data_IF_087253494740
#
_entry.id   IF_087253494740
#
_cell.length_a   1.000
_cell.length_b   1.000
_cell.length_c   1.000
_cell.angle_alpha   90.00
_cell.angle_beta   90.00
_cell.angle_gamma   90.00
#
_symmetry.space_group_name_H-M   'P 1'
#
loop_
_entity.id
_entity.type
_entity.pdbx_description
1 polymer ?
#
# COMPACT_ATOMS: atom_id res chain seq x y z
N UNK A 1 -5.41 2.48 24.22
CA UNK A 1 -4.12 1.18 24.22
C UNK A 1 -4.67 0.18 23.76
N UNK A 2 -4.59 0.26 22.09
CA UNK A 2 -5.22 -1.19 21.87
C UNK A 2 -4.36 -2.44 21.76
N UNK A 3 -4.57 -3.13 21.83
CA UNK A 3 -3.88 -4.76 22.10
C UNK A 3 -4.38 -5.40 20.81
N UNK A 4 -2.83 -5.53 19.99
CA UNK A 4 -2.99 -5.86 18.75
C UNK A 4 -2.69 -7.58 18.54
N UNK A 5 -2.90 -7.99 19.63
CA UNK A 5 -2.87 -9.23 19.94
C UNK A 5 -3.95 -10.21 19.94
N UNK A 6 -5.16 -9.48 19.72
CA UNK A 6 -6.60 -10.37 19.47
C UNK A 6 -6.86 -10.25 18.32
N UNK A 7 -6.52 -11.47 17.56
CA UNK A 7 -6.65 -12.28 16.67
C UNK A 7 -7.89 -12.08 16.12
N UNK A 8 -8.49 -11.83 16.97
CA UNK A 8 -10.40 -11.44 16.59
C UNK A 8 -10.12 -10.21 14.91
N UNK A 9 -9.81 -8.96 15.88
CA UNK A 9 -9.68 -7.65 14.85
C UNK A 9 -8.68 -7.78 13.43
N UNK A 10 -7.68 -9.04 14.00
CA UNK A 10 -6.66 -9.20 12.67
C UNK A 10 -7.69 -10.07 12.06
N UNK A 11 -8.21 -10.74 11.89
CA UNK A 11 -8.72 -11.88 11.24
C UNK A 11 -10.55 -10.90 10.61
N UNK A 12 -10.99 -10.32 11.28
CA UNK A 12 -12.25 -9.09 10.96
C UNK A 12 -11.76 -8.13 10.06
N UNK A 13 -10.61 -8.13 9.85
CA UNK A 13 -9.37 -7.24 8.81
C UNK A 13 -9.20 -7.92 7.77
N UNK A 14 -9.04 -9.40 7.59
CA UNK A 14 -8.85 -10.08 6.46
C UNK A 14 -10.19 -10.64 6.17
N UNK A 15 -11.11 -10.96 7.17
CA UNK A 15 -11.65 -11.91 6.36
C UNK A 15 -13.12 -10.92 5.54
N UNK A 16 -13.00 -9.63 6.20
CA UNK A 16 -14.28 -8.64 5.42
C UNK A 16 -13.55 -8.51 3.92
N UNK A 17 -12.10 -8.94 3.64
CA UNK A 17 -11.93 -9.17 2.07
C UNK A 17 -13.00 -9.47 0.72
N UNK A 18 -14.11 -9.17 1.69
CA UNK A 18 -15.31 -9.73 0.27
C UNK A 18 -16.11 -8.62 0.73
N UNK A 19 -16.65 -7.97 -0.69
CA UNK A 19 -17.68 -7.48 -1.22
C UNK A 19 -18.13 -5.75 -0.82
N UNK A 20 -17.72 -4.95 -1.26
CA UNK A 20 -18.11 -3.60 -1.86
C UNK A 20 -19.47 -2.42 -0.96
N UNK A 21 -18.29 -2.36 -0.27
CA UNK A 21 -19.00 -0.76 0.46
C UNK A 21 -17.88 0.27 0.54
N UNK A 22 -18.24 0.94 -0.52
CA UNK A 22 -17.55 2.50 -0.53
C UNK A 22 -16.76 3.36 1.02
N UNK A 23 -17.56 3.19 1.71
CA UNK A 23 -17.58 3.91 3.22
C UNK A 23 -16.89 3.13 3.89
N UNK A 24 -16.66 1.97 3.92
CA UNK A 24 -15.64 1.25 5.05
C UNK A 24 -14.19 1.09 4.65
N UNK A 25 -13.48 1.60 3.63
CA UNK A 25 -12.54 1.68 3.58
C UNK A 25 -11.68 2.55 3.65
N UNK A 26 -12.19 3.56 3.66
CA UNK A 26 -12.04 5.41 4.21
C UNK A 26 -11.81 5.40 5.58
N UNK A 27 -12.96 4.68 6.49
CA UNK A 27 -13.26 4.20 7.48
C UNK A 27 -11.85 3.72 8.49
N UNK A 28 -11.59 2.54 7.64
CA UNK A 28 -10.41 2.05 8.19
C UNK A 28 -9.18 2.42 8.37
N UNK A 29 -8.61 3.33 7.81
CA UNK A 29 -7.55 4.28 7.49
C UNK A 29 -8.20 4.90 8.59
N UNK A 30 -8.98 6.21 8.71
CA UNK A 30 -9.45 6.60 10.21
C UNK A 30 -9.77 5.88 11.30
N UNK A 31 -9.70 4.64 11.40
CA UNK A 31 -9.63 3.86 12.81
C UNK A 31 -8.74 3.01 12.96
N UNK A 32 -7.86 2.69 12.34
CA UNK A 32 -6.25 2.09 12.48
C UNK A 32 -5.54 3.42 12.53
N UNK A 33 -5.74 4.35 12.16
CA UNK A 33 -4.32 5.59 12.36
C UNK A 33 -3.58 5.26 11.42
N UNK A 34 -3.37 6.43 10.34
CA UNK A 34 -2.49 6.41 9.23
C UNK A 34 -0.93 5.88 9.93
N UNK A 35 -0.75 6.67 10.91
CA UNK A 35 0.80 6.24 11.86
C UNK A 35 0.48 4.85 11.75
N UNK A 36 -0.27 3.96 12.35
CA UNK A 36 0.05 2.56 12.55
C UNK A 36 0.39 1.91 11.10
N UNK A 37 -0.73 2.19 10.62
CA UNK A 37 -0.12 1.77 8.80
C UNK A 37 1.48 1.52 8.52
N UNK A 38 1.70 2.73 8.59
CA UNK A 38 3.40 3.25 8.26
C UNK A 38 4.11 2.96 9.11
N UNK A 39 4.19 2.48 10.31
CA UNK A 39 4.83 1.99 11.55
C UNK A 39 4.78 0.61 10.82
N UNK A 40 3.82 -0.32 10.59
CA UNK A 40 4.07 -1.33 10.20
C UNK A 40 4.38 -1.90 8.82
N UNK A 41 4.74 -0.53 7.84
CA UNK A 41 5.05 -0.92 6.48
C UNK A 41 6.57 -0.54 7.03
N UNK A 42 7.02 -0.72 7.94
CA UNK A 42 8.92 -0.34 8.07
C UNK A 42 8.56 -1.53 9.36
N UNK A 43 8.18 -2.48 9.18
CA UNK A 43 8.78 -3.82 10.08
C UNK A 43 9.14 -4.41 9.80
N UNK A 44 9.95 -5.52 10.58
CA UNK A 44 11.31 -6.27 9.73
C UNK A 44 10.70 -7.42 9.88
N UNK A 45 9.71 -7.96 10.30
CA UNK A 45 8.69 -9.03 9.83
C UNK A 45 7.76 -9.23 8.67
N UNK A 46 8.52 -9.94 7.42
CA UNK A 46 8.06 -10.06 6.56
C UNK A 46 6.71 -10.36 6.18
N UNK A 47 5.81 -11.08 7.38
CA UNK A 47 4.83 -11.76 7.28
C UNK A 47 3.62 -10.61 7.69
N UNK A 48 4.38 -9.80 8.55
CA UNK A 48 3.63 -8.54 9.09
C UNK A 48 3.39 -7.07 7.89
N UNK A 49 4.74 -7.24 6.95
CA UNK A 49 5.05 -6.13 5.86
C UNK A 49 4.07 -7.05 4.96
N UNK A 50 3.63 -8.46 4.25
CA UNK A 50 3.18 -8.12 3.64
C UNK A 50 1.59 -8.26 3.80
N UNK A 51 1.42 -8.25 5.05
CA UNK A 51 0.08 -8.12 5.18
C UNK A 51 -0.93 -6.64 5.44
N UNK A 52 0.20 -5.80 5.34
CA UNK A 52 0.24 -4.38 5.75
C UNK A 52 0.14 -3.79 4.21
N UNK A 53 0.67 -4.80 3.41
CA UNK A 53 0.60 -4.58 2.02
C UNK A 53 -0.62 -4.63 1.50
N UNK A 54 -0.84 -5.82 1.33
CA UNK A 54 -2.16 -6.43 1.13
C UNK A 54 -3.22 -5.70 1.39
N UNK A 55 -3.30 -4.99 2.94
CA UNK A 55 -4.22 -4.38 3.05
C UNK A 55 -4.49 -3.19 2.54
N UNK A 56 -3.29 -2.44 2.24
CA UNK A 56 -2.31 -1.13 1.29
C UNK A 56 -3.14 -0.83 -0.29
N UNK A 57 -2.89 -2.42 -0.90
CA UNK A 57 -3.65 -2.75 -1.61
C UNK A 57 -4.79 -2.53 -2.02
N UNK A 58 -5.73 -3.27 -1.10
CA UNK A 58 -7.13 -2.71 -0.69
C UNK A 58 -7.89 -2.35 -0.99
N UNK A 59 -7.21 -1.61 0.06
CA UNK A 59 -7.46 0.39 -0.20
C UNK A 59 -7.64 1.13 -0.98
N UNK A 60 -6.41 0.89 -1.97
CA UNK A 60 -6.37 1.41 -3.30
C UNK A 60 -7.16 0.91 -4.24
N UNK A 61 -8.07 -0.32 -3.83
CA UNK A 61 -8.44 -1.27 -4.97
C UNK A 61 -9.18 -0.09 -6.34
N UNK A 62 -10.53 0.59 -5.62
CA UNK A 62 -11.45 1.31 -5.43
C UNK A 62 -11.54 2.91 -6.19
N UNK A 63 -11.26 3.14 -7.53
CA UNK A 63 -11.14 3.99 -8.26
C UNK A 63 -11.65 5.69 -7.75
N UNK A 64 -13.18 5.35 -7.32
CA UNK A 64 -13.68 6.46 -6.16
C UNK A 64 -12.56 6.94 -5.25
N UNK A 65 -12.12 6.10 -4.31
CA UNK A 65 -11.24 6.38 -2.82
C UNK A 65 -9.75 6.68 -3.23
N UNK A 66 -9.13 5.99 -4.69
CA UNK A 66 -7.91 5.95 -4.91
C UNK A 66 -7.12 7.46 -4.86
N UNK A 67 -7.95 8.80 -5.49
CA UNK A 67 -7.59 9.91 -4.99
C UNK A 67 -8.02 10.59 -3.98
N UNK A 68 -8.90 10.19 -3.64
CA UNK A 68 -9.06 10.76 -1.62
C UNK A 68 -8.06 10.13 -0.85
N UNK A 69 -7.49 8.94 -0.68
CA UNK A 69 -6.58 8.62 -0.05
C UNK A 69 -5.44 8.99 -0.51
N UNK A 70 -4.60 9.01 -1.76
CA UNK A 70 -3.51 10.01 -1.99
C UNK A 70 -3.77 11.18 -1.90
N UNK A 71 -4.62 12.08 -1.99
CA UNK A 71 -4.51 13.68 -1.65
C UNK A 71 -4.36 13.41 -0.16
N UNK A 72 -4.68 12.66 0.66
CA UNK A 72 -4.75 12.97 2.16
C UNK A 72 -2.95 12.14 2.61
N UNK A 73 -3.14 10.88 2.02
CA UNK A 73 -2.08 10.65 2.44
C UNK A 73 -0.47 10.27 1.30
N UNK A 74 -0.81 10.30 0.30
CA UNK A 74 -0.49 10.13 -0.95
C UNK A 74 1.05 10.67 -0.84
N UNK A 75 1.79 11.34 -0.20
CA UNK A 75 3.43 11.04 0.22
C UNK A 75 3.65 10.63 1.48
N UNK A 76 3.46 9.79 2.05
CA UNK A 76 3.56 8.60 3.10
C UNK A 76 3.58 7.36 2.02
N UNK A 77 2.68 7.22 1.36
CA UNK A 77 2.38 5.94 1.01
C UNK A 77 3.50 5.59 -0.12
N UNK A 78 3.97 7.00 -1.06
CA UNK A 78 5.09 6.71 -2.02
C UNK A 78 6.33 6.47 -1.64
N UNK A 79 5.92 7.47 -0.23
CA UNK A 79 8.06 7.04 0.31
C UNK A 79 7.78 5.47 0.70
N UNK A 80 7.11 4.90 1.31
CA UNK A 80 6.90 3.45 1.59
C UNK A 80 7.13 2.54 0.58
N UNK A 81 6.56 2.77 -0.36
CA UNK A 81 6.53 2.06 -1.69
C UNK A 81 8.33 2.02 -2.39
N UNK A 82 8.86 3.17 -2.19
CA UNK A 82 10.03 3.77 -2.59
C UNK A 82 11.12 2.95 -1.54
N UNK A 83 11.29 2.78 -0.59
CA UNK A 83 12.03 2.08 0.71
C UNK A 83 11.54 0.84 0.29
N UNK A 84 10.40 -0.16 0.02
CA UNK A 84 10.65 -1.27 0.00
C UNK A 84 11.01 -1.75 -0.88
N UNK A 85 11.17 -0.89 -2.42
CA UNK A 85 11.20 -1.09 -3.68
C UNK A 85 13.09 -0.88 -3.80
N UNK A 86 13.33 -0.32 -3.04
CA UNK A 86 14.93 -0.15 -2.59
C UNK A 86 15.62 -1.16 -1.66
N UNK A 87 15.28 -1.62 -1.00
CA UNK A 87 15.11 -2.51 0.12
C UNK A 87 15.74 -3.50 -0.01
N UNK A 88 16.24 -4.35 0.39
CA UNK A 88 17.28 -5.42 0.34
C UNK A 88 15.44 -7.03 0.79
N UNK A 89 14.46 -6.15 -0.14
CA UNK A 89 13.21 -7.29 0.17
C UNK A 89 13.04 -8.48 -1.66
N UNK A 90 12.67 -9.51 -0.85
CA UNK A 90 11.82 -10.61 -1.72
C UNK A 90 11.43 -9.52 -3.21
N UNK A 91 11.44 -10.14 -4.01
CA UNK A 91 11.04 -9.88 -5.03
C UNK A 91 9.41 -10.35 -4.97
N UNK A 92 8.50 -11.35 -4.02
CA UNK A 92 7.11 -11.17 -3.71
C UNK A 92 6.58 -9.98 -3.05
N UNK A 93 7.38 -9.50 -2.20
CA UNK A 93 7.16 -8.44 -1.51
C UNK A 93 6.99 -7.21 -2.61
N UNK A 94 8.07 -6.69 -3.42
CA UNK A 94 8.42 -5.62 -3.70
C UNK A 94 7.07 -5.85 -5.29
N UNK A 95 6.71 -7.08 -5.60
CA UNK A 95 5.70 -6.97 -6.54
C UNK A 95 4.58 -6.56 -6.05
N UNK A 96 4.31 -6.97 -4.48
CA UNK A 96 3.28 -6.05 -3.68
C UNK A 96 3.06 -4.66 -4.20
N UNK A 97 4.13 -3.60 -3.61
CA UNK A 97 4.56 -3.04 -3.94
C UNK A 97 4.18 -2.13 -5.43
N UNK A 98 4.71 -2.76 -6.38
CA UNK A 98 4.23 -2.53 -7.84
C UNK A 98 2.72 -2.62 -7.94
N UNK A 99 2.06 -3.71 -7.58
CA UNK A 99 0.96 -4.12 -7.57
C UNK A 99 -0.31 -2.52 -6.66
N UNK A 100 0.69 -1.92 -5.61
CA UNK A 100 -0.30 -0.88 -5.08
C UNK A 100 0.09 0.19 -5.96
N UNK A 101 1.18 0.46 -7.42
CA UNK A 101 1.71 1.59 -7.65
C UNK A 101 0.89 1.65 -8.95
N UNK A 102 0.49 0.15 -9.45
CA UNK A 102 -0.40 0.08 -10.43
C UNK A 102 -2.01 0.42 -10.21
N UNK A 103 -2.59 -0.17 -8.66
CA UNK A 103 -3.74 0.48 -8.62
C UNK A 103 -4.06 1.75 -8.21
N UNK A 104 -3.15 2.65 -7.80
CA UNK A 104 -3.03 3.86 -7.82
C UNK A 104 -2.95 4.86 -8.98
N UNK A 105 -2.71 4.08 -9.94
CA UNK A 105 -2.33 5.13 -11.19
C UNK A 105 -3.62 4.98 -12.23
N UNK A 106 -4.55 3.97 -11.50
CA UNK A 106 -6.08 3.76 -11.89
C UNK A 106 -7.35 5.15 -11.42
N UNK A 107 -6.52 5.91 -10.34
CA UNK A 107 -6.97 7.26 -9.95
C UNK A 107 -6.26 8.49 -10.74
N UNK A 108 -7.32 9.57 -11.30
CA UNK A 108 -6.79 10.45 -12.17
C UNK A 108 -5.87 11.53 -11.63
N UNK A 109 -6.01 11.93 -10.17
CA UNK A 109 -5.07 12.75 -9.25
C UNK A 109 -3.66 12.16 -8.98
N UNK A 110 -4.01 10.75 -8.57
CA UNK A 110 -3.14 9.43 -7.61
C UNK A 110 -1.95 9.16 -8.87
N UNK A 111 -2.58 9.40 -10.43
CA UNK A 111 -1.82 8.75 -11.63
C UNK A 111 -1.35 10.59 -11.86
N UNK A 112 -1.34 10.99 -11.49
CA UNK A 112 -1.05 12.62 -11.78
C UNK A 112 0.31 12.78 -10.97
N UNK A 113 -0.12 12.38 -9.36
CA UNK A 113 1.14 12.22 -8.92
C UNK A 113 2.61 11.24 -8.85
N UNK A 114 1.84 10.19 -9.22
CA UNK A 114 3.08 9.38 -9.46
C UNK A 114 3.83 9.76 -10.79
N UNK A 115 2.92 10.39 -11.93
CA UNK A 115 4.19 10.51 -12.81
C UNK A 115 4.51 12.12 -12.82
N UNK A 116 4.79 12.94 -11.83
CA UNK A 116 5.32 13.54 -11.09
C UNK A 116 6.56 13.24 -10.39
N UNK A 117 6.65 12.20 -9.58
CA UNK A 117 7.24 11.67 -8.70
C UNK A 117 8.77 10.82 -9.41
N UNK A 118 9.70 11.75 -10.01
CA UNK A 118 10.81 11.14 -10.33
C UNK A 118 11.31 10.18 -9.61
N UNK A 119 11.63 9.78 -8.61
CA UNK A 119 12.21 8.96 -7.57
C UNK A 119 11.49 7.33 -8.26
N UNK A 120 10.06 7.73 -8.01
CA UNK A 120 9.29 6.25 -8.11
C UNK A 120 9.54 5.78 -9.51
N UNK A 121 9.37 7.07 -10.43
CA UNK A 121 9.66 6.75 -11.97
C UNK A 121 10.98 6.08 -12.20
N UNK A 122 12.28 6.46 -11.64
CA UNK A 122 13.33 6.06 -11.49
C UNK A 122 13.04 4.13 -10.88
N UNK A 123 12.79 4.41 -10.19
CA UNK A 123 12.54 2.47 -9.36
C UNK A 123 11.73 1.90 -10.43
N UNK A 124 10.55 2.47 -10.90
CA UNK A 124 9.97 1.44 -11.91
C UNK A 124 10.78 0.99 -13.57
N UNK A 125 11.77 2.01 -13.76
CA UNK A 125 12.32 1.89 -15.11
C UNK A 125 13.49 0.76 -14.08
N UNK A 126 13.89 0.91 -13.09
CA UNK A 126 15.56 -0.06 -12.89
C UNK A 126 14.34 -1.16 -12.81
N UNK A 127 13.40 -1.80 -12.18
CA UNK A 127 12.58 -2.40 -12.10
C UNK A 127 12.36 -3.27 -13.49
N UNK A 128 12.19 -2.60 -14.55
CA UNK A 128 11.91 -3.38 -15.94
C UNK A 128 12.98 -3.42 -16.76
N UNK A 129 14.18 -2.63 -16.23
CA UNK A 129 15.68 -2.59 -16.73
C UNK A 129 16.54 -3.93 -16.66
N UNK A 130 16.15 -4.26 -15.42
CA UNK A 130 16.54 -5.32 -14.73
C UNK A 130 16.14 -6.91 -14.96
N UNK A 131 16.60 -7.51 -15.36
CA UNK A 131 16.59 -8.89 -15.88
C UNK A 131 15.92 -9.70 -14.69
N UNK A 132 14.46 -9.16 -14.04
CA UNK A 132 13.72 -9.86 -13.36
C UNK A 132 13.58 -11.16 -13.54
N UNK A 133 14.12 -12.35 -13.30
CA UNK A 133 14.30 -13.93 -12.90
C UNK A 133 12.75 -13.71 -12.38
N UNK A 134 11.57 -13.95 -13.59
CA UNK A 134 10.04 -14.04 -13.19
C UNK A 134 9.63 -15.57 -12.89
#
# INVERSE_FOLDING_TARGET
>A
MVNLSDSFLFNFLFSESVSGNSDRQVSILHHLGTDQIFRLLSDTDVHILMKTLGLLRNLLSTKGHIDQIMQCHGKEIMQAIILILEGEHSAEVKEQALCILANIADGDIAKSAIMSNEDVLKKLMNYMGSDFPV
#
